data_IF_956575152664
#
_entry.id   IF_956575152664
#
_cell.length_a   1.000
_cell.length_b   1.000
_cell.length_c   1.000
_cell.angle_alpha   90.00
_cell.angle_beta   90.00
_cell.angle_gamma   90.00
#
_symmetry.space_group_name_H-M   'P 1'
#
loop_
_entity.id
_entity.type
_entity.pdbx_description
1 polymer ?
#
# COMPACT_ATOMS: atom_id res chain seq x y z
N UNK A 1 -5.76 2.17 -8.40
CA UNK A 1 -5.81 0.46 -7.41
C UNK A 1 -5.73 0.71 -6.00
N UNK A 2 -5.73 1.63 -5.25
CA UNK A 2 -5.32 2.08 -3.77
C UNK A 2 -7.02 1.90 -3.44
N UNK A 3 -7.75 3.35 -4.15
CA UNK A 3 -8.59 3.84 -3.98
C UNK A 3 -10.46 2.60 -4.30
N UNK A 4 -10.12 1.70 -5.44
CA UNK A 4 -10.54 0.79 -6.23
C UNK A 4 -10.81 -0.46 -4.53
N UNK A 5 -9.20 -0.88 -4.01
CA UNK A 5 -9.70 -1.88 -3.16
C UNK A 5 -10.46 -1.46 -1.78
N UNK A 6 -9.94 -0.19 -1.83
CA UNK A 6 -10.89 0.56 -0.34
C UNK A 6 -12.58 0.81 -0.78
N UNK A 7 -12.73 1.27 -1.65
CA UNK A 7 -14.02 1.02 -2.05
C UNK A 7 -14.44 -0.52 -2.07
N UNK A 8 -14.29 -1.29 -2.13
CA UNK A 8 -14.54 -2.76 -2.03
C UNK A 8 -14.83 -3.04 -0.61
N UNK A 9 -13.47 -3.09 0.09
CA UNK A 9 -13.16 -3.07 1.43
C UNK A 9 -14.53 -2.44 2.41
N UNK A 10 -14.79 -1.15 2.17
CA UNK A 10 -15.97 -0.62 2.73
C UNK A 10 -17.15 -1.15 2.65
N UNK A 11 -17.70 -0.87 1.09
CA UNK A 11 -18.91 -1.47 1.11
C UNK A 11 -19.01 -3.37 0.92
N UNK A 12 -18.36 -3.88 0.84
CA UNK A 12 -18.48 -5.41 0.86
C UNK A 12 -18.31 -5.84 2.15
N UNK A 13 -17.17 -4.69 3.12
CA UNK A 13 -17.15 -5.06 4.57
C UNK A 13 -18.84 -4.74 4.85
N UNK A 14 -19.77 -3.45 4.61
CA UNK A 14 -21.05 -3.21 5.30
C UNK A 14 -22.25 -4.52 4.74
N UNK A 15 -22.09 -4.94 3.57
CA UNK A 15 -22.71 -5.88 3.23
C UNK A 15 -22.30 -6.83 3.56
N UNK A 16 -20.97 -7.48 3.80
CA UNK A 16 -20.64 -8.12 4.60
C UNK A 16 -21.45 -8.89 6.24
N UNK A 17 -21.48 -7.50 6.48
CA UNK A 17 -22.45 -7.28 7.95
C UNK A 17 -23.18 -7.62 7.54
N UNK A 18 -24.69 -7.70 6.93
CA UNK A 18 -25.88 -7.88 6.75
C UNK A 18 -25.91 -9.45 6.61
N UNK A 19 -25.23 -9.94 5.42
CA UNK A 19 -24.88 -11.19 5.32
C UNK A 19 -24.51 -12.56 6.60
N UNK A 20 -23.69 -11.99 7.64
CA UNK A 20 -23.30 -12.57 8.53
C UNK A 20 -24.42 -12.39 10.28
N UNK A 21 -25.42 -11.36 10.17
CA UNK A 21 -26.31 -11.05 11.27
C UNK A 21 -26.90 -12.32 11.58
N UNK A 22 -26.91 -12.51 12.69
CA UNK A 22 -27.89 -13.76 13.07
C UNK A 22 -27.56 -15.17 12.64
N UNK A 23 -26.41 -15.42 11.79
CA UNK A 23 -25.57 -16.63 11.59
C UNK A 23 -24.64 -17.59 12.14
N UNK A 24 -24.79 -18.65 12.66
CA UNK A 24 -23.86 -19.33 13.44
C UNK A 24 -22.49 -19.49 12.76
N UNK A 25 -21.85 -19.55 13.94
CA UNK A 25 -19.58 -19.32 13.46
C UNK A 25 -19.28 -20.58 12.77
N UNK A 26 -20.31 -21.42 12.14
CA UNK A 26 -19.51 -22.56 10.99
C UNK A 26 -20.33 -21.94 9.92
N UNK A 27 -21.85 -21.30 10.11
CA UNK A 27 -21.76 -20.54 8.23
C UNK A 27 -21.31 -19.49 8.50
N UNK A 28 -20.93 -18.65 9.23
CA UNK A 28 -20.20 -17.22 8.64
C UNK A 28 -18.43 -17.62 8.55
N UNK A 29 -17.83 -19.07 9.34
CA UNK A 29 -17.05 -19.76 8.41
C UNK A 29 -16.95 -19.86 6.83
N UNK A 30 -18.33 -20.41 6.62
CA UNK A 30 -18.50 -21.02 5.45
C UNK A 30 -18.52 -19.99 4.31
N UNK A 31 -19.15 -18.79 4.31
CA UNK A 31 -19.40 -17.68 3.93
C UNK A 31 -17.94 -16.81 3.68
N UNK A 32 -16.62 -16.74 5.17
CA UNK A 32 -15.54 -16.25 4.81
C UNK A 32 -14.66 -16.96 3.82
N UNK A 33 -14.46 -18.34 3.81
CA UNK A 33 -14.07 -18.86 3.08
C UNK A 33 -14.53 -18.72 1.27
N UNK A 34 -15.82 -18.87 1.38
CA UNK A 34 -16.38 -18.54 -0.29
C UNK A 34 -16.17 -17.27 -0.89
N UNK A 35 -15.12 -16.07 0.05
CA UNK A 35 -15.19 -14.84 -0.25
C UNK A 35 -14.11 -14.10 -0.58
N UNK A 36 -13.00 -15.88 -0.04
CA UNK A 36 -11.35 -15.29 0.07
C UNK A 36 -10.69 -15.22 -0.61
N UNK A 37 -11.03 -16.16 -2.11
CA UNK A 37 -10.43 -15.75 -3.61
C UNK A 37 -10.76 -14.10 -4.09
N UNK A 38 -11.88 -13.59 -3.99
CA UNK A 38 -12.18 -12.32 -4.42
C UNK A 38 -11.37 -10.96 -2.63
N UNK A 39 -11.35 -11.61 -1.76
CA UNK A 39 -10.64 -10.72 -0.92
C UNK A 39 -8.80 -10.77 -1.38
N UNK A 40 -8.39 -11.87 -1.34
CA UNK A 40 -7.04 -12.30 -1.60
C UNK A 40 -6.98 -11.45 -3.33
N UNK A 41 -7.70 -11.35 -4.24
CA UNK A 41 -7.48 -10.22 -5.71
C UNK A 41 -7.59 -8.68 -5.08
N UNK A 42 -8.29 -8.72 -3.93
CA UNK A 42 -8.38 -6.92 -3.70
C UNK A 42 -7.01 -6.67 -3.15
N UNK A 43 -7.10 -7.16 -1.93
CA UNK A 43 -5.48 -7.44 -1.43
C UNK A 43 -4.30 -7.23 -2.80
N UNK A 44 -3.92 -8.10 -3.69
CA UNK A 44 -3.25 -7.48 -4.35
C UNK A 44 -3.05 -6.34 -5.02
N UNK A 45 -4.50 -5.74 -5.53
CA UNK A 45 -4.52 -4.28 -5.55
C UNK A 45 -4.09 -3.71 -4.60
N UNK A 46 -3.99 -3.22 -3.16
CA UNK A 46 -3.23 -3.05 -2.58
C UNK A 46 -2.30 -3.43 -2.67
N UNK A 47 -1.64 -4.34 -2.51
CA UNK A 47 -0.03 -4.21 -2.64
C UNK A 47 0.79 -3.89 -4.51
N UNK A 48 -0.42 -3.73 -5.36
CA UNK A 48 0.13 -2.60 -6.82
C UNK A 48 0.26 -1.67 -6.07
N UNK A 49 -0.82 -1.19 -5.64
CA UNK A 49 -0.80 0.59 -5.33
C UNK A 49 0.75 0.64 -5.07
N UNK A 50 0.82 0.25 -3.61
CA UNK A 50 2.03 0.38 -2.64
C UNK A 50 3.10 0.29 -3.63
N UNK A 51 3.42 -0.51 -4.66
CA UNK A 51 4.50 -1.11 -5.23
C UNK A 51 4.76 0.51 -6.53
N UNK A 52 4.01 0.66 -7.07
CA UNK A 52 3.76 2.07 -8.60
C UNK A 52 3.52 3.07 -7.40
N UNK A 53 3.56 3.32 -5.75
CA UNK A 53 3.75 4.05 -5.30
C UNK A 53 5.58 4.47 -5.04
N UNK A 54 6.07 3.37 -5.07
CA UNK A 54 7.38 2.96 -4.64
C UNK A 54 8.38 3.08 -6.11
N UNK A 55 7.53 2.84 -7.44
CA UNK A 55 8.20 2.91 -8.64
C UNK A 55 8.22 4.44 -8.78
N UNK A 56 6.99 5.11 -8.96
CA UNK A 56 7.08 6.84 -8.63
C UNK A 56 8.36 7.48 -7.87
N UNK A 57 8.64 7.09 -6.87
CA UNK A 57 9.54 7.92 -6.38
C UNK A 57 10.71 7.47 -6.36
N UNK A 58 11.46 6.56 -7.40
CA UNK A 58 12.82 5.96 -8.13
C UNK A 58 12.80 6.76 -9.02
N UNK A 59 11.26 7.39 -10.24
CA UNK A 59 11.53 7.58 -11.04
C UNK A 59 11.67 9.15 -11.13
N UNK A 60 10.74 9.66 -9.77
CA UNK A 60 11.00 10.85 -9.54
C UNK A 60 12.18 11.12 -8.90
N UNK A 61 13.42 10.36 -7.86
CA UNK A 61 14.79 10.83 -7.55
C UNK A 61 15.31 10.52 -8.33
N UNK A 62 15.32 9.37 -9.49
CA UNK A 62 16.24 9.97 -10.96
C UNK A 62 16.28 11.23 -11.25
N UNK A 63 15.13 11.88 -11.39
CA UNK A 63 14.58 12.98 -12.68
C UNK A 63 15.42 14.20 -11.30
N UNK A 64 15.21 14.06 -10.24
CA UNK A 64 15.67 15.12 -9.04
C UNK A 64 17.11 15.18 -9.51
N UNK A 65 17.94 14.01 -9.51
CA UNK A 65 19.59 14.03 -9.29
C UNK A 65 19.60 14.65 -10.93
N UNK A 66 19.02 13.59 -12.37
CA UNK A 66 19.20 14.14 -13.93
C UNK A 66 19.28 15.57 -13.79
N UNK A 67 18.15 16.65 -13.44
CA UNK A 67 17.96 17.87 -13.54
C UNK A 67 18.63 18.87 -12.78
N UNK A 68 19.61 18.31 -11.36
CA UNK A 68 20.07 18.65 -10.33
C UNK A 68 18.81 20.10 -9.93
N UNK A 69 17.88 19.35 -9.53
CA UNK A 69 16.93 20.24 -8.76
C UNK A 69 16.75 20.45 -7.79
N UNK A 70 17.15 19.71 -6.87
CA UNK A 70 17.50 19.62 -5.09
C UNK A 70 18.82 19.19 -5.48
N UNK A 71 19.35 19.19 -3.60
CA UNK A 71 20.42 18.67 -3.10
C UNK A 71 20.69 17.20 -3.79
N UNK A 72 21.49 16.95 -4.27
CA UNK A 72 22.08 15.43 -4.61
C UNK A 72 22.03 14.43 -3.70
N UNK A 73 21.84 14.90 -2.72
CA UNK A 73 22.11 13.72 -1.52
C UNK A 73 20.70 13.41 -1.25
N UNK A 74 19.25 14.21 -1.13
CA UNK A 74 18.40 14.36 -1.31
C UNK A 74 17.54 13.44 -2.47
N UNK A 75 17.78 13.67 -3.64
CA UNK A 75 17.82 13.09 -4.78
C UNK A 75 18.30 11.63 -4.50
N UNK A 76 18.88 11.24 -4.05
CA UNK A 76 19.41 10.16 -3.86
C UNK A 76 18.66 9.12 -3.10
N UNK A 77 18.42 9.49 -1.95
CA UNK A 77 17.43 9.49 -0.69
C UNK A 77 16.03 9.09 -1.35
N UNK A 78 15.54 10.14 -2.01
CA UNK A 78 14.43 9.75 -2.58
C UNK A 78 13.93 8.08 -3.47
N UNK A 79 15.24 8.21 -4.10
CA UNK A 79 15.52 6.76 -4.79
C UNK A 79 15.90 5.69 -4.35
N UNK A 80 16.27 5.44 -3.25
CA UNK A 80 16.68 4.55 -2.34
C UNK A 80 14.55 4.09 -1.17
N UNK A 81 14.31 5.27 -1.02
CA UNK A 81 13.24 5.05 -0.47
C UNK A 81 12.30 4.85 -1.02
N UNK A 82 12.10 4.79 -2.26
CA UNK A 82 11.52 3.81 -3.81
C UNK A 82 11.81 2.86 -3.43
N UNK A 83 13.07 2.48 -3.41
CA UNK A 83 13.47 0.52 -3.85
C UNK A 83 13.02 0.02 -2.17
N UNK A 84 12.90 0.73 -1.31
CA UNK A 84 12.96 0.30 -0.28
C UNK A 84 11.23 -0.17 -0.15
N UNK A 85 10.70 1.03 -0.10
CA UNK A 85 9.00 0.94 -0.09
C UNK A 85 8.87 -0.76 -1.19
N UNK A 86 9.41 -0.70 -2.24
CA UNK A 86 9.31 -1.73 -3.64
C UNK A 86 9.53 -3.30 -2.78
N UNK A 87 11.03 -3.02 -2.53
CA UNK A 87 10.99 -4.29 -1.95
C UNK A 87 10.77 -4.93 -0.50
N UNK A 88 9.82 -3.94 0.85
CA UNK A 88 9.41 -3.99 1.54
C UNK A 88 7.88 -4.78 0.99
N UNK A 89 7.46 -3.98 -0.09
CA UNK A 89 5.77 -4.43 -0.08
C UNK A 89 5.67 -5.65 -1.32
N UNK A 90 7.14 -6.01 -1.70
CA UNK A 90 7.14 -7.37 -2.81
C UNK A 90 7.31 -8.47 -1.90
N UNK A 91 8.42 -8.54 -0.86
CA UNK A 91 8.93 -9.24 0.00
C UNK A 91 8.10 -10.06 1.41
N UNK A 92 7.21 -8.92 1.77
CA UNK A 92 6.67 -9.38 3.31
C UNK A 92 5.07 -9.31 2.94
N UNK A 93 4.14 -10.10 3.20
CA UNK A 93 2.56 -9.96 3.18
C UNK A 93 2.07 -8.59 3.62
N UNK A 94 0.86 -7.92 3.60
CA UNK A 94 0.51 -7.08 3.67
C UNK A 94 0.11 -6.83 5.40
N UNK A 95 1.31 -6.18 6.17
CA UNK A 95 1.37 -5.78 7.31
C UNK A 95 1.29 -4.43 7.48
N UNK A 96 0.68 -3.80 8.22
CA UNK A 96 0.56 -2.09 8.47
C UNK A 96 1.83 -2.18 9.65
N UNK A 97 1.93 -2.64 10.47
CA UNK A 97 2.92 -2.96 11.29
C UNK A 97 4.39 -2.22 11.01
N UNK A 98 4.22 -3.53 9.92
CA UNK A 98 6.14 -3.37 9.25
C UNK A 98 5.98 -2.69 8.51
N UNK A 99 4.93 -1.91 7.54
CA UNK A 99 5.16 -0.82 6.74
C UNK A 99 5.20 0.77 6.96
N UNK A 100 5.01 0.36 8.64
CA UNK A 100 4.64 2.04 9.07
C UNK A 100 6.07 2.98 8.99
N UNK A 101 7.01 2.03 9.62
CA UNK A 101 8.16 3.23 10.05
C UNK A 101 8.86 3.91 8.73
N UNK A 102 8.13 3.06 7.51
CA UNK A 102 8.78 3.45 6.36
C UNK A 102 7.37 4.94 6.05
N UNK A 103 6.41 5.00 6.63
CA UNK A 103 5.38 5.74 5.90
C UNK A 103 6.04 6.96 6.70
N UNK A 104 6.58 6.80 8.18
CA UNK A 104 7.47 7.87 8.89
C UNK A 104 8.30 8.82 8.44
N UNK A 105 9.35 7.76 7.79
CA UNK A 105 10.14 8.30 6.83
C UNK A 105 9.75 8.94 5.58
N UNK A 106 8.36 8.73 4.40
CA UNK A 106 8.10 9.38 3.97
C UNK A 106 7.53 10.87 4.30
N UNK A 107 7.25 11.09 5.37
CA UNK A 107 6.61 12.06 6.44
C UNK A 107 8.25 13.22 6.26
N UNK A 108 9.14 12.50 7.09
CA UNK A 108 10.54 13.61 6.70
C UNK A 108 11.03 13.79 5.57
N UNK A 109 10.73 12.98 4.33
CA UNK A 109 11.24 13.39 3.22
C UNK A 109 10.61 14.37 2.43
N UNK A 110 8.71 14.34 2.78
CA UNK A 110 7.94 15.54 2.59
C UNK A 110 8.19 16.87 2.70
N UNK A 111 9.02 16.69 4.35
CA UNK A 111 9.24 18.15 4.55
C UNK A 111 10.70 18.38 4.32
N UNK A 112 11.82 17.34 3.92
CA UNK A 112 12.83 18.02 3.09
C UNK A 112 12.74 18.08 1.56
N UNK A 113 11.34 18.20 1.13
CA UNK A 113 11.46 18.34 0.04
C UNK A 113 10.61 19.95 0.41
N UNK A 114 10.46 20.52 1.13
CA UNK A 114 9.61 21.69 1.41
C UNK A 114 7.86 21.74 1.46
N UNK A 115 7.10 20.66 1.51
CA UNK A 115 5.86 20.11 1.26
C UNK A 115 5.75 19.95 2.85
#
# INVERSE_FOLDING_TARGET
TLAIANAYFYNFGAWGVGQTMGKSATEIQAFVNDILYTNQYVTCFIRFGRVFSGVGLVLLGYGLIRWHIVAKWLGWFTVLLGLAAMGIVMGIPDNYEIYKPLFHVKVIWLIAMGV
#
